data_IF_461663835803
#
_entry.id   IF_461663835803
#
_cell.length_a   1.000
_cell.length_b   1.000
_cell.length_c   1.000
_cell.angle_alpha   90.00
_cell.angle_beta   90.00
_cell.angle_gamma   90.00
#
_symmetry.space_group_name_H-M   'P 1'
#
loop_
_entity.id
_entity.type
_entity.pdbx_description
1 polymer ?
#
# COMPACT_ATOMS: atom_id res chain seq x y z
N UNK A 1 -10.81 5.38 -6.06
CA UNK A 1 -12.19 4.55 -5.26
C UNK A 1 -11.97 4.81 -3.68
N UNK A 2 -13.03 4.21 -2.54
CA UNK A 2 -13.04 4.49 -1.64
C UNK A 2 -13.11 3.18 -0.89
N UNK A 3 -12.33 3.02 0.80
CA UNK A 3 -11.79 2.14 1.33
C UNK A 3 -12.91 0.86 0.73
N UNK A 4 -13.65 1.05 0.93
CA UNK A 4 -14.59 -0.47 0.53
C UNK A 4 -14.30 -1.22 -1.13
N UNK A 5 -14.22 -0.36 -1.87
CA UNK A 5 -14.18 -0.29 -3.24
C UNK A 5 -12.55 -0.81 -3.39
N UNK A 6 -11.66 -0.41 -2.74
CA UNK A 6 -10.21 -0.51 -2.40
C UNK A 6 -10.16 -2.11 -1.86
N UNK A 7 -10.60 -2.28 -0.33
CA UNK A 7 -10.57 -3.74 -0.26
C UNK A 7 -11.33 -4.74 -1.01
N UNK A 8 -12.60 -4.88 -1.82
CA UNK A 8 -12.90 -5.29 -2.52
C UNK A 8 -12.79 -5.63 -4.04
N UNK A 9 -11.56 -4.96 -4.23
CA UNK A 9 -10.86 -4.98 -5.60
C UNK A 9 -9.63 -5.65 -5.31
N UNK A 10 -9.10 -5.36 -4.23
CA UNK A 10 -7.73 -6.26 -3.44
C UNK A 10 -8.03 -7.20 -2.91
N UNK A 11 -9.07 -7.73 -3.00
CA UNK A 11 -9.57 -8.87 -1.89
C UNK A 11 -9.34 -9.05 -0.58
N UNK A 12 -8.19 -7.47 0.10
CA UNK A 12 -7.43 -7.44 1.48
C UNK A 12 -8.63 -6.86 2.54
N UNK A 13 -9.11 -7.23 4.07
CA UNK A 13 -9.92 -7.00 4.29
C UNK A 13 -9.64 -5.58 4.77
N UNK A 14 -10.81 -4.76 5.39
CA UNK A 14 -10.60 -3.48 5.71
C UNK A 14 -9.89 -3.12 6.74
N UNK A 15 -9.74 -3.75 7.50
CA UNK A 15 -9.08 -4.00 9.02
C UNK A 15 -7.55 -4.21 8.37
N UNK A 16 -7.52 -4.88 7.88
CA UNK A 16 -5.86 -5.44 7.31
C UNK A 16 -5.55 -4.09 6.55
N UNK A 17 -6.37 -3.64 6.13
CA UNK A 17 -6.07 -2.29 4.70
C UNK A 17 -5.29 -1.22 6.14
N UNK A 18 -6.20 -1.02 7.08
CA UNK A 18 -5.81 0.09 7.91
C UNK A 18 -4.64 -0.09 9.13
N UNK A 19 -4.23 -1.67 9.29
CA UNK A 19 -3.27 -1.86 9.61
C UNK A 19 -2.06 -1.85 9.28
N UNK A 20 -2.14 -1.97 7.83
CA UNK A 20 -0.88 -1.51 6.99
C UNK A 20 -0.84 0.01 6.87
N UNK A 21 -1.84 0.67 6.77
CA UNK A 21 -1.72 2.65 6.66
C UNK A 21 -1.23 2.46 8.06
N UNK A 22 -1.30 1.96 9.15
CA UNK A 22 -0.72 2.41 10.43
C UNK A 22 0.80 2.13 10.54
N UNK A 23 1.18 1.03 9.82
CA UNK A 23 2.46 0.40 9.70
C UNK A 23 3.37 0.68 8.77
N UNK A 24 2.77 2.04 8.00
CA UNK A 24 3.24 2.63 7.23
C UNK A 24 3.71 1.53 5.67
N UNK A 25 3.21 0.65 5.49
CA UNK A 25 3.10 -0.26 4.40
C UNK A 25 2.43 -0.11 3.46
N UNK A 26 1.58 1.49 3.46
CA UNK A 26 0.70 1.33 2.67
C UNK A 26 0.63 3.35 2.69
N UNK A 27 0.71 3.51 1.67
CA UNK A 27 0.70 5.79 1.42
C UNK A 27 -0.70 5.84 2.01
N UNK A 28 -1.40 6.97 2.55
CA UNK A 28 -2.45 7.66 2.93
C UNK A 28 -3.62 7.93 1.37
N UNK A 29 -4.52 7.31 1.78
CA UNK A 29 -5.07 7.68 0.38
C UNK A 29 -5.32 9.45 0.17
N UNK A 30 -5.85 10.11 -0.38
CA UNK A 30 -5.75 11.43 -0.58
C UNK A 30 -7.26 12.09 -0.24
N UNK A 31 -7.16 12.36 1.28
CA UNK A 31 -8.27 13.01 2.12
C UNK A 31 -8.98 13.70 0.95
N UNK A 32 -10.48 13.59 0.99
CA UNK A 32 -11.65 14.53 0.27
C UNK A 32 -12.99 14.81 1.19
N UNK A 33 -12.81 14.54 2.34
CA UNK A 33 -13.51 14.80 3.54
C UNK A 33 -13.25 14.65 4.89
N UNK A 34 -14.22 14.81 6.05
CA UNK A 34 -13.92 14.26 7.40
C UNK A 34 -14.18 12.94 7.12
N UNK A 35 -13.51 11.68 7.56
CA UNK A 35 -13.55 10.69 7.29
C UNK A 35 -13.04 10.01 5.88
N UNK A 36 -13.17 11.09 5.17
CA UNK A 36 -13.07 10.31 3.43
C UNK A 36 -11.85 10.02 2.84
N UNK A 37 -11.20 9.21 2.86
CA UNK A 37 -10.32 9.39 1.40
C UNK A 37 -10.24 8.58 0.29
N UNK A 38 -9.64 8.77 -0.60
CA UNK A 38 -9.61 8.78 -1.86
C UNK A 38 -7.81 7.69 -2.30
N UNK A 39 -8.21 6.57 -2.41
CA UNK A 39 -7.33 5.68 -3.24
C UNK A 39 -7.16 5.80 -4.56
N UNK A 40 -5.86 5.34 -5.23
CA UNK A 40 -5.87 4.75 -6.58
C UNK A 40 -5.73 3.29 -6.93
N UNK A 41 -5.05 3.49 -8.21
CA UNK A 41 -4.53 2.01 -8.54
C UNK A 41 -3.41 1.77 -8.53
N UNK A 42 -2.70 2.67 -7.56
CA UNK A 42 -0.99 2.58 -7.06
C UNK A 42 -1.23 1.73 -5.86
N UNK A 43 -2.32 2.36 -5.07
CA UNK A 43 -2.54 1.54 -4.29
C UNK A 43 -2.76 0.09 -3.90
N UNK A 44 -3.64 -0.51 -4.89
CA UNK A 44 -4.17 -1.58 -5.42
C UNK A 44 -2.74 -2.37 -5.39
N UNK A 45 -2.33 -1.80 -6.51
CA UNK A 45 -0.30 -2.73 -6.70
C UNK A 45 0.18 -2.74 -5.43
N UNK A 46 0.11 -1.73 -5.08
CA UNK A 46 0.99 -1.84 -3.45
C UNK A 46 0.46 -2.73 -2.68
N UNK A 47 -0.70 -2.76 -2.24
CA UNK A 47 -1.34 -3.65 -1.13
C UNK A 47 -0.95 -5.15 -1.83
N UNK A 48 -1.54 -5.69 -3.03
CA UNK A 48 -0.83 -7.10 -3.76
C UNK A 48 0.59 -6.92 -3.67
N UNK A 49 1.72 -6.32 -3.77
CA UNK A 49 2.74 -6.59 -3.62
C UNK A 49 2.69 -6.71 -1.92
N UNK A 50 2.40 -5.88 -1.40
CA UNK A 50 2.51 -6.23 0.44
C UNK A 50 2.39 -7.96 0.28
N UNK A 51 0.71 -8.40 -0.26
CA UNK A 51 0.35 -9.68 0.14
C UNK A 51 1.43 -10.48 -0.63
N UNK A 52 1.72 -10.27 -1.19
CA UNK A 52 2.46 -11.62 -1.88
C UNK A 52 4.08 -11.78 -1.39
N UNK A 53 4.47 -10.35 -1.09
CA UNK A 53 5.57 -10.54 -0.04
C UNK A 53 5.44 -11.30 1.25
N UNK A 54 4.08 -11.07 2.03
CA UNK A 54 3.66 -11.91 2.99
C UNK A 54 3.56 -13.51 3.07
N UNK A 55 2.82 -13.63 1.96
CA UNK A 55 2.23 -14.81 2.27
C UNK A 55 2.91 -15.79 1.33
N UNK A 56 3.31 -15.26 0.18
CA UNK A 56 4.24 -16.40 -0.85
C UNK A 56 5.35 -16.11 -0.52
N UNK A 57 6.53 -14.88 -0.27
CA UNK A 57 7.58 -14.88 0.12
C UNK A 57 8.11 -14.95 1.89
N UNK A 58 7.08 -15.07 2.53
CA UNK A 58 6.91 -15.42 4.06
C UNK A 58 7.96 -14.41 4.66
N UNK A 59 7.68 -12.93 4.41
CA UNK A 59 8.77 -12.07 5.14
C UNK A 59 7.94 -11.41 6.05
N UNK A 60 8.50 -11.15 7.60
CA UNK A 60 7.84 -10.56 8.52
C UNK A 60 7.68 -8.75 7.97
N UNK A 61 6.76 -8.70 8.43
CA UNK A 61 6.28 -7.33 8.21
C UNK A 61 7.50 -6.11 8.44
N UNK A 62 8.57 -6.41 9.05
CA UNK A 62 9.58 -5.34 8.71
C UNK A 62 10.75 -5.70 7.37
N UNK A 63 10.63 -7.01 6.99
CA UNK A 63 11.51 -7.09 5.91
C UNK A 63 10.44 -6.48 4.70
N UNK A 64 9.30 -6.93 4.86
CA UNK A 64 8.10 -6.13 3.88
C UNK A 64 8.41 -4.12 3.76
N UNK A 65 8.57 -4.26 4.89
CA UNK A 65 8.72 -2.56 4.80
C UNK A 65 10.12 -1.46 4.45
N UNK A 66 11.19 -3.01 4.77
CA UNK A 66 12.60 -2.98 4.01
C UNK A 66 12.58 -2.86 2.31
N UNK A 67 11.74 -3.42 1.53
CA UNK A 67 11.81 -3.90 0.22
C UNK A 67 11.05 -2.84 -0.45
N UNK A 68 10.16 -2.53 0.15
CA UNK A 68 9.20 -0.96 -0.33
C UNK A 68 9.77 0.14 -0.13
N UNK A 69 10.59 0.07 0.79
CA UNK A 69 11.41 1.42 0.99
C UNK A 69 12.66 1.25 -0.03
N UNK A 70 13.03 0.26 -0.35
CA UNK A 70 13.93 0.49 -1.30
C UNK A 70 13.41 0.38 -2.90
N UNK A 71 11.93 -0.09 -2.90
CA UNK A 71 11.55 0.26 -3.93
C UNK A 71 10.55 1.84 -4.36
N UNK A 72 10.65 2.12 -3.06
CA UNK A 72 10.08 3.62 -3.19
C UNK A 72 10.90 4.64 -3.09
N UNK A 73 12.62 4.56 -3.17
CA UNK A 73 13.44 5.03 -2.99
C UNK A 73 13.99 5.12 -4.59
N UNK A 74 13.70 4.03 -5.72
CA UNK A 74 14.36 3.58 -6.85
C UNK A 74 12.99 4.32 -7.91
N UNK A 75 11.93 4.34 -7.40
CA UNK A 75 10.64 5.03 -8.19
C UNK A 75 11.05 6.53 -7.87
N UNK A 76 11.52 6.99 -7.08
CA UNK A 76 11.56 8.65 -5.97
C UNK A 76 12.97 9.04 -7.41
N UNK A 77 13.76 8.41 -7.25
CA UNK A 77 15.03 8.82 -8.49
C UNK A 77 14.95 8.60 -9.85
N UNK A 78 13.54 7.44 -10.52
CA UNK A 78 13.57 7.72 -12.15
C UNK A 78 12.57 8.77 -12.32
N UNK A 79 11.66 9.20 -11.12
CA UNK A 79 10.82 10.47 -11.24
C UNK A 79 11.65 12.35 -11.56
N UNK A 80 13.09 11.82 -10.81
CA UNK A 80 14.03 13.46 -10.99
C UNK A 80 14.39 13.07 -11.54
N UNK A 81 14.94 12.27 -12.52
CA UNK A 81 15.87 12.16 -13.86
C UNK A 81 15.09 12.14 -15.07
N UNK A 82 13.95 12.12 -15.20
CA UNK A 82 13.42 12.18 -16.59
C UNK A 82 12.12 13.38 -16.92
#
# INVERSE_FOLDING_TARGET
>A
MRMAELSAETGVPVATVKYYLREGLLPAGRRVGPNQAQYTPEHVKRLRLVCALREIGGLSLAEVADVLGVLDAGRAARVVLG
#
